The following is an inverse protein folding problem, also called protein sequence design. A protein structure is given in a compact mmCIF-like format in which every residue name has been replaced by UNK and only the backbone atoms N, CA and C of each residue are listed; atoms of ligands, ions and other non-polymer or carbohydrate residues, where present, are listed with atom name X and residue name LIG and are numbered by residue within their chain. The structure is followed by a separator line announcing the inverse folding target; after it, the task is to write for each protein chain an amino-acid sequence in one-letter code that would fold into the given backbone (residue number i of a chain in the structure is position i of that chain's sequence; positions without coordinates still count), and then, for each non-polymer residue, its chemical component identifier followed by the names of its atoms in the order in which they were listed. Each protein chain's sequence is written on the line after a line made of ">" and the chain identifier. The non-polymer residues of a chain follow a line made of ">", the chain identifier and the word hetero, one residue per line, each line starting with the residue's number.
data_IF_594404660551
#
_entry.id   IF_594404660551
#
_cell.length_a   1.000
_cell.length_b   1.000
_cell.length_c   1.000
_cell.angle_alpha   90.00
_cell.angle_beta   90.00
_cell.angle_gamma   90.00
#
_symmetry.space_group_name_H-M   'P 1'
#
loop_
_entity.id
_entity.type
_entity.pdbx_description
1 polymer ?
2 polymer ?
3 polymer ?
#
loop_
_entity_poly.entity_id
_entity_poly.type
_entity_poly.pdbx_seq_one_letter_code
_entity_poly.pdbx_strand_id
1 'polydeoxyribonucleotide' '(DG)(DC)(DG)(DA)(DA)(DA)(DC)(DG)(DT)(DC)(DG)(DT)(DG)(DA)(DG)(DA)(DC)(DA)(DG)(DT)(DT)(DC)(DC)(DG)' ?
2 'polydeoxyribonucleotide' '(DC)(DG)(DG)(DA)(DA)(DC)(DT)(DG)(DT)(DC)(DT)(DC)(DA)(DC)(DG)(DA)(DC)(DG)(DT)(DT)(DT)(DC)(DG)(DC)' ?
#
# COMPACT_ATOMS: atom_id res chain seq x y z
N UNK C 2 -18.90 -8.11 -18.71
CA UNK C 2 -17.55 -8.74 -18.69
C UNK C 2 -16.51 -7.73 -19.18
N UNK C 3 -16.55 -6.53 -18.61
CA UNK C 3 -15.65 -5.44 -18.99
C UNK C 3 -14.15 -5.66 -18.85
N UNK C 4 -13.41 -4.96 -19.70
CA UNK C 4 -11.94 -5.00 -19.76
C UNK C 4 -11.51 -3.62 -19.26
N UNK C 5 -10.35 -3.56 -18.61
CA UNK C 5 -9.85 -2.31 -18.05
C UNK C 5 -8.65 -1.68 -18.73
N UNK C 6 -8.44 -0.40 -18.44
CA UNK C 6 -7.31 0.33 -18.98
C UNK C 6 -6.08 -0.13 -18.20
N UNK C 7 -5.01 -0.49 -18.91
CA UNK C 7 -3.78 -0.96 -18.26
C UNK C 7 -3.28 0.01 -17.20
N UNK C 8 -3.32 1.31 -17.48
CA UNK C 8 -2.86 2.32 -16.52
C UNK C 8 -3.67 2.33 -15.23
N UNK C 9 -4.79 1.63 -15.22
CA UNK C 9 -5.60 1.57 -14.03
C UNK C 9 -5.20 0.34 -13.23
N UNK C 10 -4.90 -0.75 -13.93
CA UNK C 10 -4.53 -1.99 -13.28
C UNK C 10 -3.11 -1.93 -12.69
N UNK C 11 -2.18 -1.42 -13.48
CA UNK C 11 -0.79 -1.30 -13.05
C UNK C 11 -0.73 -0.56 -11.73
N UNK C 12 -1.50 0.52 -11.62
CA UNK C 12 -1.52 1.29 -10.39
C UNK C 12 -2.33 0.64 -9.25
N UNK C 13 -3.49 0.08 -9.57
CA UNK C 13 -4.31 -0.55 -8.53
C UNK C 13 -3.62 -1.77 -7.96
N UNK C 14 -2.82 -2.45 -8.77
CA UNK C 14 -2.12 -3.62 -8.29
C UNK C 14 -1.09 -3.15 -7.26
N UNK C 15 -0.51 -2.00 -7.52
CA UNK C 15 0.47 -1.47 -6.60
C UNK C 15 -0.25 -1.20 -5.30
N UNK C 16 -1.36 -0.50 -5.39
CA UNK C 16 -2.14 -0.20 -4.20
C UNK C 16 -2.45 -1.51 -3.48
N UNK C 17 -3.24 -2.36 -4.11
CA UNK C 17 -3.60 -3.64 -3.53
C UNK C 17 -2.46 -4.34 -2.76
N UNK C 18 -1.27 -4.37 -3.34
CA UNK C 18 -0.10 -5.00 -2.69
C UNK C 18 0.22 -4.27 -1.41
N UNK C 19 -0.05 -2.95 -1.41
CA UNK C 19 0.21 -2.11 -0.26
C UNK C 19 -0.80 -2.29 0.87
N UNK C 20 -1.94 -1.61 0.74
CA UNK C 20 -3.00 -1.66 1.76
C UNK C 20 -4.15 -2.53 1.24
N UNK C 21 -3.84 -3.68 0.64
CA UNK C 21 -4.90 -4.55 0.11
C UNK C 21 -4.96 -5.91 0.78
N UNK C 22 -5.94 -6.73 0.42
CA UNK C 22 -6.04 -8.06 1.03
C UNK C 22 -6.90 -9.02 0.22
N UNK C 23 -6.40 -10.22 -0.02
CA UNK C 23 -7.16 -11.20 -0.80
C UNK C 23 -7.49 -12.44 0.03
N UNK C 24 -8.60 -12.37 0.73
CA UNK C 24 -9.06 -13.40 1.63
C UNK C 24 -9.77 -14.63 1.03
N UNK C 25 -9.94 -15.67 1.85
CA UNK C 25 -10.58 -16.93 1.44
C UNK C 25 -10.94 -17.68 2.73
N UNK C 26 -12.20 -18.08 2.90
CA UNK C 26 -12.59 -18.71 4.15
C UNK C 26 -13.56 -19.89 4.14
N UNK C 27 -13.58 -20.61 5.26
CA UNK C 27 -14.45 -21.75 5.48
C UNK C 27 -15.45 -21.30 6.54
N UNK C 28 -16.40 -20.48 6.13
CA UNK C 28 -17.39 -20.02 7.08
C UNK C 28 -18.28 -21.22 7.38
N UNK C 29 -18.20 -21.74 8.62
CA UNK C 29 -19.05 -22.90 8.95
C UNK C 29 -20.52 -22.51 8.96
N UNK C 30 -21.25 -22.86 7.91
CA UNK C 30 -22.67 -22.54 7.85
C UNK C 30 -23.51 -23.79 8.06
N UNK C 31 -24.56 -23.70 8.87
CA UNK C 31 -25.36 -24.90 9.11
C UNK C 31 -26.14 -25.44 7.91
N UNK C 32 -26.58 -24.57 7.00
CA UNK C 32 -27.25 -25.07 5.80
C UNK C 32 -26.04 -25.61 5.03
N UNK C 33 -26.04 -25.56 3.70
CA UNK C 33 -24.88 -26.06 2.95
C UNK C 33 -24.61 -27.56 3.25
N UNK C 34 -24.47 -28.36 2.20
CA UNK C 34 -24.21 -29.80 2.36
C UNK C 34 -23.32 -30.08 3.57
N UNK C 35 -22.01 -30.00 3.36
CA UNK C 35 -21.06 -30.27 4.43
C UNK C 35 -21.13 -29.27 5.59
N UNK C 36 -22.07 -28.35 5.53
CA UNK C 36 -22.23 -27.35 6.60
C UNK C 36 -21.00 -26.45 6.74
N UNK C 37 -20.56 -25.90 5.61
CA UNK C 37 -19.41 -25.02 5.55
C UNK C 37 -19.48 -24.27 4.23
N UNK C 38 -19.58 -22.95 4.30
CA UNK C 38 -19.64 -22.13 3.09
C UNK C 38 -18.25 -21.69 2.67
N UNK C 39 -17.93 -21.85 1.39
CA UNK C 39 -16.64 -21.39 0.89
C UNK C 39 -16.88 -19.93 0.47
N UNK C 40 -16.06 -19.01 1.00
CA UNK C 40 -16.22 -17.60 0.70
C UNK C 40 -14.93 -16.90 0.27
N UNK C 41 -15.01 -16.10 -0.78
CA UNK C 41 -13.84 -15.37 -1.30
C UNK C 41 -14.07 -13.86 -1.24
N UNK C 42 -13.07 -13.11 -0.81
CA UNK C 42 -13.23 -11.67 -0.72
C UNK C 42 -12.03 -10.83 -1.15
N UNK C 43 -12.28 -9.86 -2.02
CA UNK C 43 -11.25 -8.94 -2.47
C UNK C 43 -11.60 -7.67 -1.70
N UNK C 44 -10.62 -6.98 -1.14
CA UNK C 44 -10.95 -5.78 -0.41
C UNK C 44 -9.74 -4.87 -0.28
N UNK C 45 -10.00 -3.58 -0.06
CA UNK C 45 -8.95 -2.57 0.14
C UNK C 45 -9.39 -1.68 1.32
N UNK C 46 -8.57 -1.66 2.37
CA UNK C 46 -8.87 -0.89 3.59
C UNK C 46 -8.25 0.49 3.61
N UNK C 47 -9.00 1.50 4.09
CA UNK C 47 -8.49 2.88 4.14
C UNK C 47 -9.23 3.74 5.17
N UNK C 48 -8.53 4.71 5.77
CA UNK C 48 -9.11 5.62 6.77
C UNK C 48 -10.28 6.33 6.14
N UNK C 49 -11.40 6.35 6.86
CA UNK C 49 -12.63 6.95 6.37
C UNK C 49 -12.44 8.37 5.89
N UNK C 50 -11.26 8.92 6.13
CA UNK C 50 -10.95 10.28 5.70
C UNK C 50 -10.63 10.28 4.22
N UNK C 51 -10.26 9.12 3.69
CA UNK C 51 -9.93 9.02 2.27
C UNK C 51 -10.86 8.03 1.58
N UNK C 52 -12.13 7.99 2.00
CA UNK C 52 -13.03 7.05 1.37
C UNK C 52 -13.44 7.46 -0.06
N UNK C 53 -13.31 8.74 -0.39
CA UNK C 53 -13.66 9.15 -1.74
C UNK C 53 -12.80 8.34 -2.73
N UNK C 54 -11.71 7.78 -2.22
CA UNK C 54 -10.83 7.00 -3.08
C UNK C 54 -11.45 5.62 -3.21
N UNK C 55 -12.05 5.15 -2.13
CA UNK C 55 -12.68 3.84 -2.19
C UNK C 55 -13.90 3.90 -3.11
N UNK C 56 -14.58 5.05 -3.10
CA UNK C 56 -15.79 5.26 -3.92
C UNK C 56 -15.50 5.35 -5.41
N UNK C 57 -14.53 6.17 -5.77
CA UNK C 57 -14.17 6.27 -7.18
C UNK C 57 -13.89 4.84 -7.61
N UNK C 58 -13.28 4.05 -6.71
CA UNK C 58 -12.97 2.65 -6.98
C UNK C 58 -14.22 1.86 -7.39
N UNK C 59 -15.25 1.91 -6.55
CA UNK C 59 -16.52 1.25 -6.82
C UNK C 59 -16.92 1.64 -8.26
N UNK C 60 -16.84 2.92 -8.54
CA UNK C 60 -17.18 3.47 -9.85
C UNK C 60 -16.20 3.01 -10.95
N UNK C 61 -14.91 2.96 -10.63
CA UNK C 61 -13.91 2.56 -11.61
C UNK C 61 -14.00 1.07 -11.94
N UNK C 62 -14.14 0.25 -10.91
CA UNK C 62 -14.23 -1.20 -11.10
C UNK C 62 -15.59 -1.62 -11.64
N UNK C 63 -16.60 -0.81 -11.39
CA UNK C 63 -17.92 -1.12 -11.89
C UNK C 63 -18.75 -2.07 -11.04
N UNK C 64 -18.19 -2.52 -9.92
CA UNK C 64 -18.94 -3.41 -9.06
C UNK C 64 -18.36 -3.45 -7.64
N UNK C 65 -19.15 -3.94 -6.69
CA UNK C 65 -18.69 -3.99 -5.31
C UNK C 65 -19.26 -2.88 -4.42
N UNK C 66 -18.73 -2.74 -3.21
CA UNK C 66 -19.23 -1.69 -2.33
C UNK C 66 -18.29 -1.29 -1.18
N UNK C 67 -18.69 -0.27 -0.45
CA UNK C 67 -17.88 0.24 0.66
C UNK C 67 -18.62 0.05 1.97
N UNK C 68 -17.89 -0.23 3.04
CA UNK C 68 -18.50 -0.40 4.36
C UNK C 68 -17.87 0.60 5.35
N UNK C 69 -18.31 0.59 6.61
CA UNK C 69 -17.80 1.52 7.62
C UNK C 69 -17.53 0.88 8.98
N UNK C 70 -16.26 0.71 9.34
CA UNK C 70 -15.89 0.13 10.63
C UNK C 70 -15.39 1.26 11.54
N UNK C 71 -16.07 2.41 11.48
CA UNK C 71 -15.69 3.54 12.31
C UNK C 71 -14.54 4.38 11.80
N UNK C 72 -13.35 4.17 12.38
CA UNK C 72 -12.17 4.92 11.97
C UNK C 72 -11.78 4.52 10.55
N UNK C 73 -11.66 3.22 10.29
CA UNK C 73 -11.29 2.77 8.95
C UNK C 73 -12.51 2.29 8.13
N UNK C 74 -12.30 2.12 6.83
CA UNK C 74 -13.35 1.67 5.92
C UNK C 74 -12.77 0.73 4.88
N UNK C 75 -13.64 -0.02 4.22
CA UNK C 75 -13.21 -0.98 3.21
C UNK C 75 -13.97 -0.95 1.92
N UNK C 76 -13.33 -1.49 0.90
CA UNK C 76 -13.96 -1.64 -0.39
C UNK C 76 -14.08 -3.16 -0.45
N UNK C 77 -15.31 -3.66 -0.51
CA UNK C 77 -15.52 -5.12 -0.56
C UNK C 77 -16.00 -5.59 -1.93
N UNK C 78 -15.52 -6.76 -2.35
CA UNK C 78 -15.90 -7.35 -3.62
C UNK C 78 -15.91 -8.87 -3.53
N UNK C 79 -17.10 -9.46 -3.38
CA UNK C 79 -17.25 -10.91 -3.28
C UNK C 79 -17.97 -11.67 -4.41
N UNK C 80 -18.83 -11.00 -5.18
CA UNK C 80 -19.52 -11.71 -6.26
C UNK C 80 -18.50 -12.48 -7.12
N UNK C 81 -18.63 -13.80 -7.18
CA UNK C 81 -17.73 -14.62 -7.98
C UNK C 81 -17.45 -14.13 -9.43
N UNK C 82 -18.47 -14.17 -10.29
CA UNK C 82 -18.33 -13.77 -11.68
C UNK C 82 -17.50 -12.50 -11.86
N UNK C 83 -17.87 -11.40 -11.17
CA UNK C 83 -17.11 -10.15 -11.29
C UNK C 83 -15.72 -10.34 -10.71
N UNK C 84 -15.69 -10.99 -9.55
CA UNK C 84 -14.46 -11.26 -8.84
C UNK C 84 -13.47 -11.96 -9.73
N UNK C 85 -13.96 -12.90 -10.52
CA UNK C 85 -13.13 -13.69 -11.43
C UNK C 85 -12.58 -12.85 -12.58
N UNK C 86 -13.40 -11.94 -13.10
CA UNK C 86 -13.00 -11.08 -14.21
C UNK C 86 -12.04 -10.02 -13.74
N UNK C 87 -12.21 -9.51 -12.52
CA UNK C 87 -11.31 -8.47 -12.04
C UNK C 87 -9.95 -9.06 -11.71
N UNK C 88 -9.96 -10.16 -10.96
CA UNK C 88 -8.74 -10.83 -10.53
C UNK C 88 -7.95 -11.49 -11.63
N UNK C 89 -8.51 -11.53 -12.83
CA UNK C 89 -7.79 -12.13 -13.95
C UNK C 89 -6.92 -11.07 -14.61
N UNK C 90 -7.44 -9.85 -14.67
CA UNK C 90 -6.77 -8.73 -15.29
C UNK C 90 -5.77 -7.96 -14.41
N UNK C 91 -5.80 -8.21 -13.10
CA UNK C 91 -4.92 -7.54 -12.15
C UNK C 91 -3.75 -8.48 -11.87
N UNK C 92 -4.07 -9.77 -11.88
CA UNK C 92 -3.12 -10.84 -11.62
C UNK C 92 -1.72 -10.70 -12.22
N UNK C 93 -1.62 -10.40 -13.52
CA UNK C 93 -0.29 -10.26 -14.11
C UNK C 93 0.50 -9.05 -13.60
N UNK C 94 -0.14 -8.24 -12.74
CA UNK C 94 0.50 -7.03 -12.22
C UNK C 94 0.84 -7.04 -10.74
N UNK C 95 0.21 -7.92 -9.99
CA UNK C 95 0.48 -8.00 -8.56
C UNK C 95 1.88 -8.58 -8.42
N UNK C 96 2.54 -8.28 -7.29
CA UNK C 96 3.89 -8.77 -7.04
C UNK C 96 4.10 -9.48 -5.72
N UNK C 97 3.32 -9.12 -4.71
CA UNK C 97 3.47 -9.80 -3.42
C UNK C 97 2.23 -10.62 -3.17
N UNK C 98 1.20 -10.40 -3.97
CA UNK C 98 -0.03 -11.13 -3.77
C UNK C 98 -0.52 -11.87 -5.00
N UNK C 99 0.31 -11.88 -6.04
CA UNK C 99 -0.03 -12.55 -7.28
C UNK C 99 -0.39 -14.03 -7.14
N UNK C 100 0.23 -14.73 -6.21
CA UNK C 100 -0.09 -16.13 -6.06
C UNK C 100 -1.47 -16.27 -5.45
N UNK C 101 -1.59 -15.78 -4.21
CA UNK C 101 -2.84 -15.83 -3.49
C UNK C 101 -3.99 -15.60 -4.46
N UNK C 102 -3.81 -14.62 -5.35
CA UNK C 102 -4.83 -14.31 -6.34
C UNK C 102 -5.22 -15.58 -7.12
N UNK C 103 -4.25 -16.09 -7.87
CA UNK C 103 -4.44 -17.27 -8.68
C UNK C 103 -5.11 -18.41 -7.95
N UNK C 104 -4.72 -18.66 -6.70
CA UNK C 104 -5.39 -19.73 -5.96
C UNK C 104 -6.87 -19.38 -5.88
N UNK C 105 -7.19 -18.10 -5.72
CA UNK C 105 -8.59 -17.73 -5.64
C UNK C 105 -9.25 -18.10 -6.96
N UNK C 106 -8.65 -17.70 -8.08
CA UNK C 106 -9.18 -18.05 -9.41
C UNK C 106 -9.41 -19.56 -9.46
N UNK C 107 -8.32 -20.31 -9.37
CA UNK C 107 -8.41 -21.78 -9.40
C UNK C 107 -9.64 -22.20 -8.62
N UNK C 108 -9.67 -21.85 -7.33
CA UNK C 108 -10.80 -22.20 -6.48
C UNK C 108 -12.11 -21.92 -7.22
N UNK C 109 -12.36 -20.65 -7.52
CA UNK C 109 -13.58 -20.26 -8.22
C UNK C 109 -13.99 -21.30 -9.25
N UNK C 110 -13.04 -21.64 -10.12
CA UNK C 110 -13.25 -22.60 -11.20
C UNK C 110 -13.76 -23.94 -10.76
N UNK C 111 -13.23 -24.45 -9.66
CA UNK C 111 -13.63 -25.74 -9.15
C UNK C 111 -14.84 -25.67 -8.23
N UNK C 112 -15.18 -24.46 -7.79
CA UNK C 112 -16.30 -24.30 -6.87
C UNK C 112 -17.45 -25.28 -7.07
N UNK C 113 -17.92 -25.45 -8.31
CA UNK C 113 -19.03 -26.37 -8.58
C UNK C 113 -18.75 -27.84 -8.23
N UNK C 114 -17.91 -28.49 -9.02
CA UNK C 114 -17.56 -29.89 -8.76
C UNK C 114 -16.86 -29.98 -7.42
N UNK C 115 -16.80 -28.86 -6.70
CA UNK C 115 -16.13 -28.82 -5.40
C UNK C 115 -16.98 -29.40 -4.26
N UNK C 116 -18.29 -29.48 -4.47
CA UNK C 116 -19.14 -30.03 -3.43
C UNK C 116 -19.75 -31.34 -3.89
N UNK C 117 -19.01 -32.06 -4.72
CA UNK C 117 -19.45 -33.37 -5.22
C UNK C 117 -19.00 -34.37 -4.17
N UNK C 118 -17.82 -34.96 -4.41
CA UNK C 118 -17.26 -35.93 -3.49
C UNK C 118 -16.63 -35.22 -2.30
N UNK C 119 -17.02 -35.60 -1.07
CA UNK C 119 -16.49 -34.98 0.16
C UNK C 119 -14.98 -34.77 0.08
N UNK C 120 -14.32 -35.58 -0.73
CA UNK C 120 -12.88 -35.51 -0.89
C UNK C 120 -12.44 -34.52 -1.96
N UNK C 121 -13.28 -34.29 -2.96
CA UNK C 121 -12.94 -33.33 -4.01
C UNK C 121 -13.16 -31.94 -3.42
N UNK C 122 -13.87 -31.93 -2.29
CA UNK C 122 -14.20 -30.71 -1.55
C UNK C 122 -13.00 -30.31 -0.67
N UNK C 123 -12.50 -31.26 0.11
CA UNK C 123 -11.36 -31.00 0.98
C UNK C 123 -10.13 -30.58 0.19
N UNK C 124 -10.10 -30.94 -1.09
CA UNK C 124 -8.97 -30.59 -1.93
C UNK C 124 -8.96 -29.08 -2.16
N UNK C 125 -10.14 -28.49 -2.19
CA UNK C 125 -10.25 -27.06 -2.38
C UNK C 125 -10.05 -26.37 -1.04
N UNK C 126 -10.45 -27.02 0.04
CA UNK C 126 -10.24 -26.42 1.35
C UNK C 126 -8.74 -26.24 1.52
N UNK C 127 -7.99 -27.07 0.80
CA UNK C 127 -6.53 -27.03 0.82
C UNK C 127 -6.03 -25.90 -0.06
N UNK C 128 -6.73 -25.63 -1.15
CA UNK C 128 -6.34 -24.52 -2.00
C UNK C 128 -6.37 -23.37 -0.99
N UNK C 129 -7.43 -23.37 -0.18
CA UNK C 129 -7.62 -22.33 0.82
C UNK C 129 -6.52 -22.26 1.87
N UNK C 130 -6.25 -23.38 2.54
CA UNK C 130 -5.18 -23.38 3.53
C UNK C 130 -3.98 -22.72 2.88
N UNK C 131 -3.58 -23.22 1.73
CA UNK C 131 -2.45 -22.65 1.04
C UNK C 131 -2.49 -21.11 1.07
N UNK C 132 -3.65 -20.54 0.72
CA UNK C 132 -3.82 -19.07 0.70
C UNK C 132 -3.58 -18.31 2.00
N UNK C 133 -4.16 -18.79 3.10
CA UNK C 133 -3.97 -18.15 4.38
C UNK C 133 -2.50 -18.25 4.80
N UNK C 134 -1.80 -19.24 4.23
CA UNK C 134 -0.38 -19.43 4.51
C UNK C 134 0.38 -18.23 3.94
N UNK C 135 0.01 -17.83 2.72
CA UNK C 135 0.62 -16.70 2.04
C UNK C 135 0.30 -15.36 2.71
N UNK C 136 -0.80 -15.29 3.45
CA UNK C 136 -1.15 -14.05 4.12
C UNK C 136 -0.45 -13.98 5.48
N UNK C 137 -0.76 -12.93 6.22
CA UNK C 137 -0.22 -12.72 7.56
C UNK C 137 -1.36 -13.14 8.48
N UNK C 138 -1.70 -14.42 8.38
CA UNK C 138 -2.77 -15.04 9.13
C UNK C 138 -2.48 -14.91 10.63
N UNK C 139 -3.52 -14.61 11.43
CA UNK C 139 -3.34 -14.46 12.89
C UNK C 139 -4.52 -14.91 13.75
N UNK C 140 -5.73 -14.96 13.18
CA UNK C 140 -6.91 -15.37 13.96
C UNK C 140 -7.80 -16.40 13.24
N UNK C 141 -7.21 -17.45 12.69
CA UNK C 141 -7.96 -18.46 11.96
C UNK C 141 -8.27 -19.75 12.72
N UNK C 142 -9.46 -20.31 12.48
CA UNK C 142 -9.92 -21.56 13.11
C UNK C 142 -10.16 -22.70 12.11
N UNK C 143 -11.35 -22.71 11.51
CA UNK C 143 -11.75 -23.75 10.56
C UNK C 143 -10.78 -23.94 9.42
N UNK C 144 -10.14 -25.10 9.37
CA UNK C 144 -9.19 -25.44 8.31
C UNK C 144 -9.69 -26.65 7.54
N UNK C 145 -8.84 -27.18 6.66
CA UNK C 145 -9.22 -28.36 5.91
C UNK C 145 -9.32 -29.51 6.92
N UNK C 146 -8.53 -29.43 7.98
CA UNK C 146 -8.54 -30.46 9.01
C UNK C 146 -9.75 -30.33 9.94
N UNK C 147 -10.13 -29.10 10.27
CA UNK C 147 -11.29 -28.91 11.13
C UNK C 147 -12.45 -29.64 10.46
N UNK C 148 -12.50 -29.56 9.13
CA UNK C 148 -13.56 -30.19 8.36
C UNK C 148 -13.59 -31.71 8.52
N UNK C 149 -12.45 -32.29 8.90
CA UNK C 149 -12.41 -33.72 9.13
C UNK C 149 -13.28 -33.92 10.37
N UNK C 150 -14.54 -34.20 10.09
CA UNK C 150 -15.60 -34.42 11.08
C UNK C 150 -16.79 -34.58 10.15
N UNK C 151 -16.46 -34.65 8.86
CA UNK C 151 -17.43 -34.80 7.79
C UNK C 151 -17.33 -36.23 7.25
N UNK C 152 -16.10 -36.75 7.19
CA UNK C 152 -15.87 -38.10 6.71
C UNK C 152 -16.54 -39.09 7.65
N UNK C 153 -17.10 -38.56 8.74
CA UNK C 153 -17.79 -39.36 9.75
C UNK C 153 -19.16 -38.76 10.07
N UNK D 2 21.43 10.65 -12.34
CA UNK D 2 20.15 11.23 -12.87
C UNK D 2 19.62 10.40 -14.04
N UNK D 3 18.43 9.83 -13.88
CA UNK D 3 17.83 8.99 -14.91
C UNK D 3 16.31 9.08 -14.98
N UNK D 4 15.75 8.46 -16.01
CA UNK D 4 14.30 8.38 -16.21
C UNK D 4 13.98 6.91 -16.11
N UNK D 5 12.89 6.59 -15.42
CA UNK D 5 12.50 5.19 -15.23
C UNK D 5 11.33 4.81 -16.12
N UNK D 6 11.17 3.49 -16.32
CA UNK D 6 10.08 2.94 -17.12
C UNK D 6 8.69 3.36 -16.60
N UNK D 7 7.94 4.05 -17.47
CA UNK D 7 6.61 4.53 -17.11
C UNK D 7 5.82 3.56 -16.26
N UNK D 8 5.88 2.28 -16.62
CA UNK D 8 5.15 1.26 -15.88
C UNK D 8 5.71 1.01 -14.46
N UNK D 9 7.00 1.25 -14.26
CA UNK D 9 7.57 1.03 -12.93
C UNK D 9 7.04 2.14 -12.03
N UNK D 10 6.98 3.35 -12.55
CA UNK D 10 6.47 4.47 -11.78
C UNK D 10 4.98 4.28 -11.44
N UNK D 11 4.17 3.89 -12.43
CA UNK D 11 2.74 3.65 -12.23
C UNK D 11 2.48 2.73 -11.04
N UNK D 12 3.10 1.56 -11.06
CA UNK D 12 2.95 0.58 -9.98
C UNK D 12 3.56 1.03 -8.67
N UNK D 13 4.71 1.70 -8.74
CA UNK D 13 5.36 2.16 -7.53
C UNK D 13 4.57 3.32 -6.93
N UNK D 14 3.84 4.05 -7.77
CA UNK D 14 3.03 5.16 -7.27
C UNK D 14 1.87 4.57 -6.50
N UNK D 15 1.50 3.34 -6.86
CA UNK D 15 0.41 2.68 -6.18
C UNK D 15 0.91 2.16 -4.83
N UNK D 16 2.04 1.48 -4.85
CA UNK D 16 2.61 0.93 -3.62
C UNK D 16 3.01 2.06 -2.66
N UNK D 17 3.47 3.19 -3.19
CA UNK D 17 3.84 4.29 -2.30
C UNK D 17 2.59 4.89 -1.64
N UNK D 18 1.50 4.99 -2.39
CA UNK D 18 0.26 5.53 -1.85
C UNK D 18 -0.26 4.65 -0.71
N UNK D 19 -0.09 3.34 -0.83
CA UNK D 19 -0.58 2.42 0.19
C UNK D 19 0.21 2.31 1.48
N UNK D 20 1.35 1.63 1.39
CA UNK D 20 2.26 1.39 2.51
C UNK D 20 3.47 2.36 2.42
N UNK D 21 3.34 3.46 1.69
CA UNK D 21 4.46 4.39 1.55
C UNK D 21 4.40 5.73 2.28
N UNK D 22 5.52 6.46 2.34
CA UNK D 22 5.54 7.75 3.05
C UNK D 22 6.52 8.80 2.57
N UNK D 23 6.03 10.04 2.41
CA UNK D 23 6.84 11.18 1.95
C UNK D 23 6.97 12.23 3.06
N UNK D 24 7.99 12.04 3.90
CA UNK D 24 8.30 12.88 5.08
C UNK D 24 9.18 14.12 4.88
N UNK D 25 8.82 15.21 5.57
CA UNK D 25 9.60 16.46 5.55
C UNK D 25 9.97 16.74 7.01
N UNK D 26 11.18 17.21 7.27
CA UNK D 26 11.53 17.44 8.67
C UNK D 26 12.50 18.56 8.98
N UNK D 27 12.27 19.18 10.15
CA UNK D 27 13.09 20.27 10.67
C UNK D 27 13.88 19.73 11.86
N UNK D 28 14.93 18.98 11.57
CA UNK D 28 15.76 18.40 12.61
C UNK D 28 16.67 19.45 13.21
N UNK D 29 16.49 19.77 14.50
CA UNK D 29 17.31 20.78 15.18
C UNK D 29 18.74 20.29 15.35
N UNK D 30 19.68 21.08 14.81
CA UNK D 30 21.09 20.73 14.85
C UNK D 30 22.01 21.95 15.08
N UNK D 31 23.14 21.75 15.74
CA UNK D 31 24.07 22.84 16.02
C UNK D 31 24.92 23.23 14.82
N UNK D 32 25.86 22.36 14.45
CA UNK D 32 26.71 22.63 13.28
C UNK D 32 25.74 22.74 12.11
N UNK D 33 25.08 23.88 12.00
CA UNK D 33 24.10 24.10 10.95
C UNK D 33 23.57 25.53 11.04
N UNK D 34 23.63 26.22 9.90
CA UNK D 34 23.19 27.60 9.79
C UNK D 34 22.41 28.19 10.96
N UNK D 35 21.10 27.95 11.01
CA UNK D 35 20.27 28.52 12.05
C UNK D 35 19.88 27.57 13.18
N UNK D 36 20.76 26.62 13.48
CA UNK D 36 20.53 25.64 14.53
C UNK D 36 19.61 24.48 14.14
N UNK D 37 19.24 24.38 12.86
CA UNK D 37 18.36 23.29 12.45
C UNK D 37 18.74 22.72 11.09
N UNK D 38 18.41 21.45 10.88
CA UNK D 38 18.71 20.80 9.62
C UNK D 38 17.46 20.60 8.78
N UNK D 39 17.58 21.00 7.51
CA UNK D 39 16.51 20.87 6.54
C UNK D 39 16.66 19.46 5.95
N UNK D 40 15.80 18.53 6.38
CA UNK D 40 15.86 17.15 5.90
C UNK D 40 14.61 16.67 5.14
N UNK D 41 14.82 16.02 4.00
CA UNK D 41 13.71 15.51 3.21
C UNK D 41 13.84 14.00 3.03
N UNK D 42 12.74 13.28 3.18
CA UNK D 42 12.80 11.82 3.06
C UNK D 42 11.64 11.12 2.37
N UNK D 43 11.98 10.05 1.66
CA UNK D 43 11.03 9.22 0.94
C UNK D 43 11.31 7.78 1.40
N UNK D 44 10.31 7.12 1.99
CA UNK D 44 10.49 5.75 2.47
C UNK D 44 9.28 4.84 2.21
N UNK D 45 9.53 3.54 2.19
CA UNK D 45 8.50 2.52 2.00
C UNK D 45 8.84 1.42 3.01
N UNK D 46 7.90 1.06 3.88
CA UNK D 46 8.21 0.06 4.89
C UNK D 46 7.37 -1.22 4.75
N UNK D 47 7.94 -2.36 5.18
CA UNK D 47 7.28 -3.69 5.11
C UNK D 47 7.90 -4.75 6.04
N UNK D 48 7.09 -5.77 6.32
CA UNK D 48 7.48 -6.89 7.17
C UNK D 48 8.84 -7.43 6.72
N UNK D 49 9.76 -7.57 7.66
CA UNK D 49 11.11 -8.05 7.36
C UNK D 49 11.16 -9.34 6.55
N UNK D 50 10.12 -10.14 6.62
CA UNK D 50 10.13 -11.38 5.84
C UNK D 50 9.91 -11.07 4.37
N UNK D 51 9.38 -9.88 4.07
CA UNK D 51 9.14 -9.45 2.68
C UNK D 51 10.18 -8.41 2.24
N UNK D 52 11.27 -8.32 2.99
CA UNK D 52 12.41 -7.42 2.78
C UNK D 52 12.90 -7.37 1.32
N UNK D 53 12.85 -8.51 0.66
CA UNK D 53 13.30 -8.59 -0.73
C UNK D 53 12.69 -7.47 -1.55
N UNK D 54 11.37 -7.29 -1.46
CA UNK D 54 10.72 -6.24 -2.24
C UNK D 54 11.54 -4.95 -2.11
N UNK D 55 11.80 -4.55 -0.87
CA UNK D 55 12.56 -3.34 -0.60
C UNK D 55 13.95 -3.43 -1.23
N UNK D 56 14.67 -4.52 -0.99
CA UNK D 56 15.99 -4.67 -1.58
C UNK D 56 15.92 -4.50 -3.09
N UNK D 57 14.87 -5.04 -3.70
CA UNK D 57 14.71 -4.92 -5.13
C UNK D 57 14.74 -3.44 -5.48
N UNK D 58 13.88 -2.65 -4.84
CA UNK D 58 13.83 -1.21 -5.09
C UNK D 58 15.19 -0.51 -5.05
N UNK D 59 16.07 -0.95 -4.14
CA UNK D 59 17.41 -0.37 -4.04
C UNK D 59 18.16 -0.62 -5.35
N UNK D 60 17.83 -1.74 -5.98
CA UNK D 60 18.46 -2.11 -7.25
C UNK D 60 17.79 -1.40 -8.41
N UNK D 61 16.46 -1.33 -8.41
CA UNK D 61 15.76 -0.67 -9.50
C UNK D 61 15.87 0.86 -9.44
N UNK D 62 15.56 1.45 -8.29
CA UNK D 62 15.62 2.90 -8.14
C UNK D 62 17.04 3.34 -8.47
N UNK D 63 18.00 2.55 -8.01
CA UNK D 63 19.40 2.85 -8.26
C UNK D 63 20.08 3.61 -7.13
N UNK D 64 19.33 3.88 -6.06
CA UNK D 64 19.90 4.61 -4.96
C UNK D 64 19.19 4.27 -3.65
N UNK D 65 19.65 4.83 -2.54
CA UNK D 65 19.01 4.54 -1.27
C UNK D 65 19.39 3.21 -0.65
N UNK D 66 19.04 3.01 0.62
CA UNK D 66 19.37 1.77 1.30
C UNK D 66 18.15 1.20 2.02
N UNK D 67 18.33 0.03 2.62
CA UNK D 67 17.25 -0.63 3.35
C UNK D 67 17.77 -0.87 4.75
N UNK D 68 16.92 -0.70 5.76
CA UNK D 68 17.36 -0.93 7.13
C UNK D 68 16.44 -1.87 7.88
N UNK D 69 16.95 -2.43 8.98
CA UNK D 69 16.19 -3.36 9.82
C UNK D 69 15.82 -2.77 11.17
N UNK D 70 14.57 -2.93 11.56
CA UNK D 70 14.15 -2.44 12.86
C UNK D 70 13.07 -3.32 13.47
N UNK D 71 13.52 -4.46 13.99
CA UNK D 71 12.60 -5.39 14.62
C UNK D 71 11.87 -6.27 13.65
N UNK D 72 10.54 -6.23 13.71
CA UNK D 72 9.71 -7.04 12.84
C UNK D 72 9.32 -6.27 11.59
N UNK D 73 10.14 -5.28 11.23
CA UNK D 73 9.87 -4.47 10.06
C UNK D 73 11.14 -3.96 9.36
N UNK D 74 11.01 -3.62 8.08
CA UNK D 74 12.14 -3.09 7.30
C UNK D 74 11.70 -1.83 6.55
N UNK D 75 12.66 -0.99 6.16
CA UNK D 75 12.37 0.25 5.43
C UNK D 75 13.33 0.50 4.29
N UNK D 76 12.84 1.24 3.29
CA UNK D 76 13.66 1.66 2.17
C UNK D 76 13.79 3.17 2.39
N UNK D 77 15.02 3.68 2.42
CA UNK D 77 15.20 5.11 2.63
C UNK D 77 15.84 5.85 1.44
N UNK D 78 15.22 6.93 0.98
CA UNK D 78 15.83 7.71 -0.09
C UNK D 78 15.84 9.16 0.36
N UNK D 79 17.04 9.71 0.56
CA UNK D 79 17.16 11.09 1.01
C UNK D 79 18.24 11.91 0.35
N UNK D 80 18.86 11.35 -0.68
CA UNK D 80 19.90 12.05 -1.43
C UNK D 80 19.14 13.16 -2.17
N UNK D 81 19.05 14.31 -1.52
CA UNK D 81 18.34 15.48 -2.04
C UNK D 81 18.35 15.71 -3.55
N UNK D 82 19.40 15.30 -4.25
CA UNK D 82 19.39 15.56 -5.67
C UNK D 82 18.65 14.46 -6.40
N UNK D 83 19.07 13.20 -6.23
CA UNK D 83 18.37 12.10 -6.92
C UNK D 83 16.93 11.96 -6.35
N UNK D 84 16.67 12.65 -5.25
CA UNK D 84 15.35 12.63 -4.66
C UNK D 84 14.51 13.53 -5.51
N UNK D 85 15.10 14.65 -5.92
CA UNK D 85 14.40 15.59 -6.77
C UNK D 85 14.12 14.93 -8.13
N UNK D 86 15.08 14.18 -8.63
CA UNK D 86 14.92 13.50 -9.90
C UNK D 86 13.90 12.36 -9.84
N UNK D 87 13.74 11.75 -8.66
CA UNK D 87 12.79 10.65 -8.51
C UNK D 87 11.37 11.17 -8.28
N UNK D 88 11.24 12.15 -7.40
CA UNK D 88 9.95 12.72 -7.10
C UNK D 88 9.47 13.53 -8.29
N UNK D 89 10.29 13.57 -9.33
CA UNK D 89 9.96 14.30 -10.55
C UNK D 89 9.11 13.44 -11.49
N UNK D 90 9.56 12.21 -11.74
CA UNK D 90 8.83 11.30 -12.62
C UNK D 90 7.68 10.51 -11.98
N UNK D 91 7.59 10.56 -10.65
CA UNK D 91 6.56 9.84 -9.90
C UNK D 91 5.48 10.76 -9.36
N UNK D 92 5.80 12.04 -9.20
CA UNK D 92 4.81 12.98 -8.69
C UNK D 92 3.51 12.97 -9.49
N UNK D 93 3.59 12.70 -10.79
CA UNK D 93 2.30 12.72 -11.48
C UNK D 93 1.39 11.52 -11.24
N UNK D 94 1.96 10.33 -11.13
CA UNK D 94 1.14 9.13 -10.95
C UNK D 94 0.56 8.94 -9.57
N UNK D 95 0.83 9.89 -8.68
CA UNK D 95 0.31 9.81 -7.32
C UNK D 95 -1.17 10.19 -7.29
N UNK D 96 -1.84 9.84 -6.21
CA UNK D 96 -3.26 10.15 -6.06
C UNK D 96 -3.58 10.54 -4.63
N UNK D 97 -2.80 10.04 -3.68
CA UNK D 97 -3.05 10.36 -2.28
C UNK D 97 -1.93 11.17 -1.65
N UNK D 98 -0.78 11.23 -2.32
CA UNK D 98 0.33 11.98 -1.76
C UNK D 98 1.00 12.89 -2.78
N UNK D 99 0.33 13.12 -3.91
CA UNK D 99 0.84 13.99 -4.97
C UNK D 99 1.11 15.39 -4.42
N UNK D 100 0.22 15.87 -3.56
CA UNK D 100 0.37 17.19 -2.95
C UNK D 100 1.73 17.23 -2.23
N UNK D 101 1.80 16.55 -1.09
CA UNK D 101 3.01 16.54 -0.28
C UNK D 101 4.27 16.05 -0.97
N UNK D 102 4.19 15.70 -2.24
CA UNK D 102 5.40 15.27 -2.92
C UNK D 102 5.98 16.56 -3.48
N UNK D 103 5.17 17.26 -4.25
CA UNK D 103 5.59 18.52 -4.86
C UNK D 103 6.31 19.44 -3.90
N UNK D 104 5.67 19.80 -2.79
CA UNK D 104 6.31 20.68 -1.79
C UNK D 104 7.76 20.26 -1.59
N UNK D 105 7.95 18.98 -1.24
CA UNK D 105 9.28 18.46 -1.03
C UNK D 105 10.07 18.80 -2.28
N UNK D 106 9.47 18.49 -3.42
CA UNK D 106 10.09 18.73 -4.70
C UNK D 106 10.24 20.20 -4.97
N UNK D 107 9.44 21.02 -4.30
CA UNK D 107 9.49 22.47 -4.49
C UNK D 107 10.10 23.22 -3.31
N UNK D 108 11.01 22.53 -2.62
CA UNK D 108 11.73 23.09 -1.46
C UNK D 108 13.20 22.93 -1.80
N UNK D 109 13.55 21.75 -2.32
CA UNK D 109 14.92 21.47 -2.73
C UNK D 109 15.31 22.55 -3.72
N UNK D 110 14.41 22.80 -4.66
CA UNK D 110 14.58 23.78 -5.73
C UNK D 110 14.84 25.18 -5.18
N UNK D 111 14.70 25.33 -3.85
CA UNK D 111 14.92 26.61 -3.20
C UNK D 111 15.84 26.47 -1.98
N UNK D 112 16.40 25.28 -1.78
CA UNK D 112 17.26 25.05 -0.62
C UNK D 112 18.55 25.88 -0.54
N UNK D 113 19.06 26.37 -1.68
CA UNK D 113 20.30 27.17 -1.53
C UNK D 113 19.98 28.47 -0.77
N UNK D 114 18.95 29.16 -1.23
CA UNK D 114 18.51 30.40 -0.63
C UNK D 114 18.15 30.24 0.84
N UNK D 115 17.70 29.04 1.20
CA UNK D 115 17.31 28.74 2.57
C UNK D 115 18.13 29.55 3.56
N UNK D 116 19.34 29.06 3.82
CA UNK D 116 20.29 29.68 4.73
C UNK D 116 20.18 31.20 4.78
N UNK D 117 20.26 31.83 3.62
CA UNK D 117 20.18 33.29 3.45
C UNK D 117 19.55 34.06 4.61
N UNK D 118 18.31 34.48 4.40
CA UNK D 118 17.56 35.25 5.38
C UNK D 118 16.60 34.46 6.24
N UNK D 119 16.54 34.78 7.54
CA UNK D 119 15.65 34.11 8.49
C UNK D 119 14.19 34.19 8.05
N UNK D 120 13.84 35.24 7.31
CA UNK D 120 12.49 35.41 6.79
C UNK D 120 12.40 34.77 5.41
N UNK D 121 13.53 34.19 4.99
CA UNK D 121 13.64 33.49 3.71
C UNK D 121 13.67 32.00 4.07
N UNK D 122 14.21 31.71 5.26
CA UNK D 122 14.32 30.36 5.80
C UNK D 122 12.92 29.98 6.28
N UNK D 123 12.41 30.71 7.27
CA UNK D 123 11.07 30.47 7.82
C UNK D 123 10.14 30.08 6.69
N UNK D 124 10.24 30.84 5.60
CA UNK D 124 9.46 30.63 4.38
C UNK D 124 9.37 29.12 4.13
N UNK D 125 10.46 28.57 3.61
CA UNK D 125 10.57 27.15 3.32
C UNK D 125 10.14 26.36 4.56
N UNK D 126 10.67 26.78 5.70
CA UNK D 126 10.38 26.13 6.96
C UNK D 126 8.90 26.09 7.28
N UNK D 127 8.04 26.53 6.36
CA UNK D 127 6.60 26.47 6.59
C UNK D 127 6.08 25.28 5.81
N UNK D 128 6.43 25.21 4.52
CA UNK D 128 5.98 24.10 3.67
C UNK D 128 6.04 22.82 4.50
N UNK D 129 7.16 22.64 5.19
CA UNK D 129 7.39 21.47 6.03
C UNK D 129 6.51 21.49 7.29
N UNK D 130 5.35 22.12 7.15
CA UNK D 130 4.34 22.19 8.20
C UNK D 130 3.09 21.75 7.45
N UNK D 131 3.03 22.16 6.18
CA UNK D 131 1.94 21.82 5.28
C UNK D 131 1.92 20.32 5.07
N UNK D 132 2.99 19.81 4.46
CA UNK D 132 3.12 18.39 4.21
C UNK D 132 2.75 17.62 5.47
N UNK D 133 3.43 17.95 6.56
CA UNK D 133 3.17 17.30 7.83
C UNK D 133 1.66 17.34 8.11
N UNK D 134 0.99 18.35 7.56
CA UNK D 134 -0.44 18.50 7.73
C UNK D 134 -1.16 17.42 6.92
N UNK D 135 -0.81 17.38 5.63
CA UNK D 135 -1.39 16.42 4.68
C UNK D 135 -1.23 14.97 5.09
N UNK D 136 -0.14 14.63 5.77
CA UNK D 136 0.06 13.24 6.21
C UNK D 136 -0.84 12.95 7.42
N UNK D 137 -0.51 11.88 8.14
CA UNK D 137 -1.26 11.48 9.32
C UNK D 137 -0.31 11.58 10.52
N UNK D 138 0.13 12.81 10.80
CA UNK D 138 1.06 13.08 11.89
C UNK D 138 0.45 12.79 13.26
N UNK D 139 1.25 12.25 14.18
CA UNK D 139 0.74 11.93 15.50
C UNK D 139 1.81 12.00 16.60
N UNK D 140 3.01 12.45 16.23
CA UNK D 140 4.10 12.57 17.20
C UNK D 140 5.08 13.69 16.84
N UNK D 141 4.60 14.67 16.07
CA UNK D 141 5.42 15.81 15.65
C UNK D 141 5.88 16.53 16.91
N UNK D 142 7.12 17.03 16.90
CA UNK D 142 7.69 17.69 18.07
C UNK D 142 8.76 18.73 17.70
N UNK D 143 8.50 19.55 16.68
CA UNK D 143 9.42 20.60 16.22
C UNK D 143 8.81 21.29 15.01
N UNK D 144 8.32 22.51 15.18
CA UNK D 144 7.71 23.23 14.05
C UNK D 144 8.40 24.54 13.69
N UNK D 145 7.94 25.17 12.62
CA UNK D 145 8.50 26.45 12.21
C UNK D 145 8.44 27.39 13.42
N UNK D 146 7.38 27.24 14.22
CA UNK D 146 7.20 28.08 15.40
C UNK D 146 8.35 27.89 16.38
N UNK D 147 8.63 26.64 16.74
CA UNK D 147 9.73 26.37 17.66
C UNK D 147 11.03 26.95 17.10
N UNK D 148 11.12 27.13 15.78
CA UNK D 148 12.30 27.72 15.17
C UNK D 148 12.01 29.17 14.79
N UNK D 149 10.87 29.66 15.28
CA UNK D 149 10.48 31.04 15.08
C UNK D 149 11.21 31.62 16.27
N UNK D 150 11.08 30.89 17.37
CA UNK D 150 11.71 31.21 18.63
C UNK D 150 13.21 30.94 18.50
N UNK D 151 13.82 31.61 17.53
CA UNK D 151 15.26 31.52 17.24
C UNK D 151 15.78 32.88 17.66
N UNK D 152 15.00 33.56 18.47
CA UNK D 152 15.30 34.89 18.95
C UNK D 152 16.43 34.99 20.00
N UNK D 153 17.56 35.52 19.54
CA UNK D 153 18.76 35.68 20.38
C UNK D 153 19.13 37.16 20.53
#
# INVERSE_FOLDING_TARGET
>C
MNTKYNKEFLLYLAGFVDGDGSIIAQIKPNQSHKFKHQLSLTFQVTEKTQRRWFLDKLVDEIGVGYVRDRGSVSDYILSEIKPLHNFLTQLQPFLKLKQKQANLVLKIIEQLPSAKESPDKFLEVCTWVDQIAALNDSKTRKTTSETVRAVLDSLSEKKKSSP
>D
MNTKYNKEFLLYLAGFVDGDGSIIAQIKPNQSHKFKHQLSLTFQVTEKTQRRWFLDKLVDEIGVGYVRDRGSVSDYILSEIKPLHNFLTQLQPFLKLKQKQANLVLKIIEQLPSAKESPDKFLEVCTWVDQIAALNDSKTRKTTSETVRAVLDSLSEKKKSSP
#
